data_IF_963653364542
#
_entry.id   IF_963653364542
#
_cell.length_a   1.000
_cell.length_b   1.000
_cell.length_c   1.000
_cell.angle_alpha   90.00
_cell.angle_beta   90.00
_cell.angle_gamma   90.00
#
_symmetry.space_group_name_H-M   'P 1'
#
loop_
_entity.id
_entity.type
_entity.pdbx_description
1 polymer ?
#
# COMPACT_ATOMS: atom_id res chain seq x y z
N UNK A 1 -0.85 36.84 13.66
CA UNK A 1 0.56 36.57 12.95
C UNK A 1 0.62 34.93 13.19
N UNK A 2 0.41 34.31 14.41
CA UNK A 2 0.18 32.93 14.24
C UNK A 2 -1.06 32.23 13.01
N UNK A 3 -2.15 33.09 12.58
CA UNK A 3 -3.58 32.12 11.67
C UNK A 3 -2.17 32.69 10.72
N UNK A 4 -1.56 33.49 10.20
CA UNK A 4 -1.46 33.60 8.52
C UNK A 4 -0.17 32.41 8.43
N UNK A 5 0.93 32.59 9.17
CA UNK A 5 1.36 31.73 9.46
C UNK A 5 1.16 30.19 9.07
N UNK A 6 0.55 29.67 9.93
CA UNK A 6 -0.38 28.72 10.09
C UNK A 6 -1.16 28.39 8.63
N UNK A 7 -1.72 29.34 8.02
CA UNK A 7 -2.27 29.34 6.92
C UNK A 7 -1.18 28.99 5.66
N UNK A 8 -0.04 30.01 5.66
CA UNK A 8 1.16 29.81 4.77
C UNK A 8 1.89 28.36 4.79
N UNK A 9 1.98 27.79 6.04
CA UNK A 9 2.11 26.21 6.30
C UNK A 9 1.71 25.32 5.46
N UNK A 10 0.18 25.56 5.99
CA UNK A 10 -1.05 24.49 5.41
C UNK A 10 -0.91 24.63 3.79
N UNK A 11 -1.30 26.00 3.34
CA UNK A 11 -1.16 25.83 1.80
C UNK A 11 0.51 25.21 0.60
N UNK A 12 1.76 25.56 1.33
CA UNK A 12 2.64 24.72 1.18
C UNK A 12 2.59 23.25 1.37
N UNK A 13 1.96 23.02 2.41
CA UNK A 13 1.80 21.63 2.75
C UNK A 13 0.96 20.79 1.66
N UNK A 14 -0.47 21.47 1.45
CA UNK A 14 -1.63 20.52 0.15
C UNK A 14 -0.62 20.78 -1.27
N UNK A 15 0.10 21.96 -1.35
CA UNK A 15 0.76 21.92 -2.58
C UNK A 15 1.60 21.31 -2.75
N UNK A 16 2.44 20.96 -1.60
CA UNK A 16 3.48 19.20 -1.84
C UNK A 16 2.79 18.02 -2.16
N UNK A 17 1.64 18.11 -0.88
CA UNK A 17 1.09 16.87 -1.15
C UNK A 17 0.09 16.40 -2.80
N UNK A 18 0.15 17.95 -3.44
CA UNK A 18 -0.76 17.61 -4.49
C UNK A 18 0.45 17.55 -5.81
N UNK A 19 1.80 17.81 -5.71
CA UNK A 19 3.01 17.54 -6.59
C UNK A 19 3.53 16.37 -6.31
N UNK A 20 3.67 15.49 -5.25
CA UNK A 20 3.82 14.33 -4.70
C UNK A 20 3.29 13.48 -4.77
N UNK A 21 1.87 13.69 -5.36
CA UNK A 21 1.24 12.54 -5.87
C UNK A 21 1.17 12.27 -7.48
N UNK A 22 1.24 11.00 -7.85
CA UNK A 22 1.11 10.32 -9.07
C UNK A 22 -0.13 10.30 -9.55
N UNK A 23 -0.57 10.27 -10.82
CA UNK A 23 -1.83 9.80 -11.23
C UNK A 23 -2.36 8.34 -11.05
N UNK A 24 -0.79 7.50 -10.64
CA UNK A 24 -0.67 6.02 -10.74
C UNK A 24 -1.32 5.88 -9.10
N UNK A 25 -1.03 6.92 -8.26
CA UNK A 25 -1.41 6.42 -7.00
C UNK A 25 -2.95 6.00 -6.21
N UNK A 26 -3.01 4.69 -5.67
CA UNK A 26 -4.13 4.38 -5.30
C UNK A 26 -5.08 5.18 -4.53
N UNK A 27 -6.37 5.22 -4.20
CA UNK A 27 -7.50 6.31 -3.76
C UNK A 27 -7.17 6.65 -2.35
N UNK A 28 -6.40 5.53 -1.28
CA UNK A 28 -6.43 6.48 -0.17
C UNK A 28 -5.35 6.67 -0.09
N UNK A 29 -4.10 6.44 -0.86
CA UNK A 29 -2.26 6.98 -1.33
C UNK A 29 -2.52 8.44 -1.16
N UNK A 30 -3.93 8.71 -2.72
CA UNK A 30 -3.87 10.12 -3.16
C UNK A 30 -4.74 10.76 -1.98
N UNK A 31 -5.87 10.58 -1.16
CA UNK A 31 -6.53 11.49 -0.55
C UNK A 31 -6.16 11.56 1.00
N UNK A 32 -5.74 10.69 1.23
CA UNK A 32 -5.34 10.21 2.96
C UNK A 32 -3.73 10.64 2.65
N UNK A 33 -2.94 9.32 2.28
CA UNK A 33 -1.87 9.02 2.60
C UNK A 33 -0.74 9.84 2.14
N UNK A 34 -1.13 10.64 1.33
CA UNK A 34 0.10 11.71 0.82
C UNK A 34 0.01 13.25 1.19
N UNK A 35 -1.03 13.37 2.00
CA UNK A 35 -1.46 14.95 3.10
C UNK A 35 -0.50 14.14 3.99
N UNK A 36 -0.33 12.81 4.77
CA UNK A 36 0.84 12.59 5.73
C UNK A 36 1.98 12.14 5.27
N UNK A 37 2.39 12.08 4.01
CA UNK A 37 3.74 11.62 3.79
C UNK A 37 4.16 12.72 3.09
N UNK A 38 3.75 13.50 2.15
CA UNK A 38 4.45 14.66 1.82
C UNK A 38 5.33 15.60 2.94
N UNK A 39 4.59 15.68 3.87
CA UNK A 39 5.42 16.87 4.70
C UNK A 39 6.34 16.08 5.78
N UNK A 40 6.31 14.68 5.32
CA UNK A 40 7.70 14.02 6.03
C UNK A 40 8.64 14.16 5.55
N UNK A 41 8.24 13.87 3.80
CA UNK A 41 9.57 14.03 2.51
C UNK A 41 9.81 15.39 2.91
N UNK A 42 9.11 16.18 2.97
CA UNK A 42 9.69 17.47 3.08
C UNK A 42 10.43 17.97 3.99
N UNK A 43 10.11 18.15 5.00
CA UNK A 43 11.23 17.75 6.24
C UNK A 43 12.61 17.31 6.53
N UNK A 44 12.46 15.84 5.85
CA UNK A 44 13.76 15.27 5.89
C UNK A 44 14.27 15.86 4.56
N UNK A 45 14.08 16.71 3.38
CA UNK A 45 14.58 16.91 2.13
C UNK A 45 15.36 18.62 2.63
N UNK A 46 14.27 19.13 3.41
CA UNK A 46 14.42 20.76 3.85
C UNK A 46 15.57 20.66 5.09
N UNK A 47 15.53 19.68 5.77
CA UNK A 47 16.46 19.40 7.20
C UNK A 47 17.83 18.82 6.37
N UNK A 48 18.18 18.47 5.19
CA UNK A 48 19.14 17.84 4.72
C UNK A 48 19.33 16.16 5.36
N UNK A 49 18.17 16.09 6.16
CA UNK A 49 18.81 14.38 7.13
C UNK A 49 19.13 13.69 6.18
N UNK A 50 20.22 12.93 6.94
CA UNK A 50 20.97 12.11 5.79
C UNK A 50 20.14 10.52 5.60
N UNK A 51 19.01 10.33 5.48
CA UNK A 51 17.82 9.00 4.80
C UNK A 51 17.72 9.30 3.37
N UNK A 52 18.42 8.13 3.21
CA UNK A 52 18.20 7.70 1.72
C UNK A 52 16.65 6.99 1.55
N UNK A 53 16.38 6.66 0.51
CA UNK A 53 14.67 5.89 0.39
C UNK A 53 15.34 4.27 0.69
N UNK A 54 16.19 3.83 0.41
CA UNK A 54 16.09 2.19 1.27
C UNK A 54 16.43 2.16 2.22
N UNK A 55 16.63 3.38 3.08
CA UNK A 55 16.28 3.61 4.64
C UNK A 55 15.14 3.22 5.24
N UNK A 56 14.19 4.39 4.47
CA UNK A 56 13.12 4.66 4.68
C UNK A 56 12.00 3.24 4.30
N UNK A 57 12.09 2.55 3.36
CA UNK A 57 12.00 1.65 3.09
C UNK A 57 12.38 0.66 4.37
N UNK A 58 13.30 0.29 4.39
CA UNK A 58 13.36 -0.54 5.77
C UNK A 58 12.75 -0.21 7.09
N UNK A 59 12.96 1.38 7.02
CA UNK A 59 11.65 1.88 8.43
C UNK A 59 10.17 1.60 8.04
N UNK A 60 9.70 1.58 6.88
CA UNK A 60 8.21 1.28 6.70
C UNK A 60 8.27 -0.28 7.36
N UNK A 61 8.92 -1.10 6.73
CA UNK A 61 9.18 -2.62 6.82
C UNK A 61 9.49 -3.13 8.41
N UNK A 62 10.28 -2.26 9.21
CA UNK A 62 9.88 -2.05 10.75
C UNK A 62 8.72 -2.12 11.03
N UNK A 63 8.23 -0.75 10.96
CA UNK A 63 6.97 -0.24 11.20
C UNK A 63 5.92 -1.76 10.90
N UNK A 64 5.58 -2.56 9.91
CA UNK A 64 4.91 -3.20 9.12
C UNK A 64 5.31 -4.60 10.42
N UNK A 65 5.96 -4.84 10.89
CA UNK A 65 6.59 -5.79 11.92
C UNK A 65 6.40 -5.36 13.12
N UNK A 66 6.11 -4.21 13.40
CA UNK A 66 5.31 -3.59 14.80
C UNK A 66 3.99 -3.75 14.53
N UNK A 67 3.56 -3.71 13.31
CA UNK A 67 1.89 -3.98 13.40
C UNK A 67 1.84 -5.56 12.91
N UNK A 68 2.47 -6.22 12.71
CA UNK A 68 2.55 -7.76 13.03
C UNK A 68 2.64 -8.37 14.31
N UNK A 69 3.37 -7.65 15.28
CA UNK A 69 3.51 -8.17 16.44
C UNK A 69 2.33 -7.98 17.33
N UNK A 70 1.94 -6.50 16.91
CA UNK A 70 0.51 -5.79 17.56
C UNK A 70 -0.28 -6.85 17.83
N UNK A 71 -0.74 -7.70 16.78
CA UNK A 71 -1.80 -8.50 16.25
C UNK A 71 -1.83 -10.07 17.58
N UNK A 72 -0.17 -10.52 17.16
CA UNK A 72 -0.20 -11.68 17.96
C UNK A 72 -0.14 -11.13 19.58
N UNK A 73 0.03 -9.91 19.84
CA UNK A 73 -0.35 -9.63 21.50
C UNK A 73 -1.25 -9.02 21.50
N UNK A 74 -1.99 -9.01 20.74
CA UNK A 74 -3.79 -8.84 21.55
C UNK A 74 -4.15 -7.22 21.48
N UNK A 75 -3.38 -6.39 20.46
CA UNK A 75 -3.42 -4.90 20.49
C UNK A 75 -3.80 -4.89 19.14
N UNK A 76 -5.17 -4.78 18.92
CA UNK A 76 -5.43 -4.90 17.32
C UNK A 76 -5.66 -3.34 16.84
N UNK A 77 -6.45 -2.28 18.11
CA UNK A 77 -6.37 -1.33 17.35
C UNK A 77 -4.59 -0.78 16.82
N UNK A 78 -3.40 -1.35 18.02
CA UNK A 78 -2.54 -0.64 17.52
C UNK A 78 -1.85 -1.53 16.55
N UNK A 79 -2.16 -2.98 15.91
CA UNK A 79 -2.12 -3.08 14.52
C UNK A 79 -2.37 -2.31 13.80
N UNK A 80 -3.68 -2.29 13.58
CA UNK A 80 -4.27 -1.47 12.65
C UNK A 80 -3.58 -0.22 12.19
N UNK A 81 -3.40 0.64 13.24
CA UNK A 81 -2.60 2.00 12.82
C UNK A 81 -1.53 1.71 12.71
N UNK A 82 -0.85 0.68 12.96
CA UNK A 82 0.49 0.98 12.59
C UNK A 82 0.59 -0.08 11.17
N UNK A 83 -0.58 -0.74 10.86
CA UNK A 83 -0.95 -0.79 9.71
C UNK A 83 -1.09 0.22 8.69
N UNK A 84 -1.64 0.78 9.00
CA UNK A 84 -2.10 2.14 8.21
C UNK A 84 -0.75 3.43 8.29
N UNK A 85 -0.12 3.29 9.46
CA UNK A 85 1.44 3.92 8.98
C UNK A 85 2.52 3.44 8.81
N UNK A 86 2.55 2.12 8.20
CA UNK A 86 3.64 1.64 7.06
C UNK A 86 2.96 1.97 6.07
N UNK A 87 1.88 1.87 5.23
CA UNK A 87 1.16 2.60 3.96
C UNK A 87 1.72 4.30 3.82
N UNK A 88 1.77 4.84 5.35
CA UNK A 88 2.11 6.17 4.71
C UNK A 88 3.85 6.32 4.47
N UNK A 89 4.41 5.62 5.60
CA UNK A 89 5.77 5.63 5.11
C UNK A 89 6.27 5.05 4.22
N UNK A 90 5.44 4.26 3.44
CA UNK A 90 6.09 3.56 2.34
C UNK A 90 6.02 4.66 1.11
N UNK A 91 5.13 5.44 1.65
CA UNK A 91 4.66 6.58 0.15
C UNK A 91 6.02 8.02 0.30
N UNK A 92 6.60 7.85 1.57
CA UNK A 92 7.94 8.61 1.65
C UNK A 92 9.74 8.37 1.04
N UNK A 93 9.50 6.67 1.14
CA UNK A 93 10.62 6.54 0.67
C UNK A 93 10.68 7.34 -1.30
N UNK A 94 9.50 6.64 -1.76
CA UNK A 94 9.70 6.76 -3.01
C UNK A 94 9.36 8.61 -3.59
N UNK A 95 9.40 9.34 -2.80
CA UNK A 95 8.97 10.97 -2.50
C UNK A 95 10.64 11.16 -2.43
N UNK A 96 10.83 11.00 -1.41
CA UNK A 96 12.39 10.90 -1.44
C UNK A 96 13.66 10.63 -2.41
N UNK A 97 13.05 9.42 -2.76
CA UNK A 97 13.97 9.13 -4.27
C UNK A 97 13.72 10.15 -5.61
N UNK A 98 12.62 10.67 -5.54
CA UNK A 98 12.15 11.71 -6.26
C UNK A 98 12.51 13.40 -6.23
N UNK A 99 12.68 13.55 -4.65
CA UNK A 99 12.87 14.83 -4.67
C UNK A 99 14.70 14.84 -4.91
N UNK A 100 15.38 14.03 -4.33
CA UNK A 100 16.80 14.02 -4.48
C UNK A 100 17.04 13.49 -5.94
N UNK A 101 16.78 13.03 -7.00
CA UNK A 101 17.00 11.95 -8.05
C UNK A 101 18.11 11.00 -7.05
N UNK A 102 17.50 10.34 -6.17
CA UNK A 102 18.03 8.86 -6.11
C UNK A 102 17.42 7.43 -6.71
N UNK A 103 16.27 7.57 -7.53
CA UNK A 103 15.94 6.15 -8.06
C UNK A 103 16.81 5.63 -8.25
N UNK A 104 16.76 3.97 -8.16
CA UNK A 104 17.44 3.26 -7.97
C UNK A 104 16.75 1.76 -8.60
N UNK A 105 17.00 1.31 -9.67
CA UNK A 105 16.62 -0.47 -9.97
C UNK A 105 16.46 -1.30 -8.56
N UNK A 106 17.25 -1.26 -7.77
CA UNK A 106 17.76 -1.95 -6.65
C UNK A 106 16.84 -1.46 -6.08
N UNK A 107 16.49 -0.22 -5.64
CA UNK A 107 15.78 0.13 -4.22
C UNK A 107 14.28 -0.37 -4.64
N UNK A 108 13.50 -0.13 -6.00
CA UNK A 108 12.56 -0.30 -6.55
C UNK A 108 12.42 -1.72 -6.19
N UNK A 109 13.27 -2.92 -6.57
CA UNK A 109 13.14 -4.46 -6.44
C UNK A 109 12.97 -4.46 -5.12
N UNK A 110 13.78 -4.00 -3.91
CA UNK A 110 13.60 -4.47 -2.48
C UNK A 110 12.53 -3.72 -1.90
N UNK A 111 12.21 -2.75 -2.44
CA UNK A 111 10.74 -1.83 -1.74
C UNK A 111 9.95 -2.80 -2.31
N UNK A 112 9.74 -3.57 -3.42
CA UNK A 112 8.56 -4.76 -4.13
C UNK A 112 9.25 -5.76 -3.62
N UNK A 113 10.02 -6.18 -2.86
CA UNK A 113 10.04 -7.59 -2.23
C UNK A 113 9.46 -7.26 -0.62
N UNK A 114 10.12 -6.19 0.11
CA UNK A 114 9.65 -5.91 1.44
C UNK A 114 8.26 -5.86 1.58
N UNK A 115 7.86 -4.61 0.43
CA UNK A 115 5.96 -4.61 0.60
C UNK A 115 4.75 -6.24 0.90
N UNK A 116 6.08 -7.12 0.07
CA UNK A 116 4.82 -8.16 -0.14
C UNK A 116 5.46 -9.23 1.08
N UNK A 117 6.30 -9.11 1.71
CA UNK A 117 6.39 -9.92 3.38
C UNK A 117 5.58 -9.08 4.26
N UNK A 118 5.51 -7.67 4.26
CA UNK A 118 4.70 -6.90 4.58
C UNK A 118 3.41 -6.94 4.92
N UNK A 119 2.70 -6.54 3.69
CA UNK A 119 1.33 -7.24 3.50
C UNK A 119 0.84 -8.14 3.91
N UNK A 120 1.47 -9.49 3.42
CA UNK A 120 1.20 -11.17 3.51
C UNK A 120 1.36 -11.15 5.01
N UNK A 121 2.45 -10.51 5.95
CA UNK A 121 2.54 -11.07 7.18
C UNK A 121 1.18 -10.17 8.23
N UNK A 122 1.27 -8.76 7.93
CA UNK A 122 0.18 -8.25 8.39
C UNK A 122 -1.14 -8.85 8.08
N UNK A 123 -1.50 -9.06 6.92
CA UNK A 123 -3.28 -10.42 7.25
C UNK A 123 -2.92 -11.38 7.54
N UNK A 124 -1.86 -12.07 7.90
CA UNK A 124 -1.76 -13.84 8.42
C UNK A 124 -1.66 -13.40 9.94
N UNK A 125 -1.07 -12.52 10.37
CA UNK A 125 -1.08 -11.85 11.88
C UNK A 125 -2.33 -11.60 12.52
N UNK A 126 -2.86 -10.67 11.53
CA UNK A 126 -4.54 -10.68 11.97
C UNK A 126 -5.07 -11.53 11.79
N UNK A 127 -5.50 -12.95 10.96
CA UNK A 127 -5.87 -13.71 10.64
C UNK A 127 -5.75 -14.65 12.10
N UNK A 128 -4.52 -14.61 12.64
CA UNK A 128 -4.45 -15.24 13.71
C UNK A 128 -4.63 -14.59 14.97
N UNK A 129 -4.73 -13.33 15.15
CA UNK A 129 -5.64 -12.96 16.04
C UNK A 129 -6.90 -13.24 15.90
N UNK A 130 -7.73 -13.22 14.64
CA UNK A 130 -9.51 -13.68 14.74
C UNK A 130 -9.30 -14.91 15.14
N UNK A 131 -8.26 -16.40 14.93
CA UNK A 131 -8.38 -17.40 14.85
C UNK A 131 -8.66 -17.32 16.56
N UNK A 132 -7.77 -16.82 17.48
CA UNK A 132 -7.66 -16.80 18.76
C UNK A 132 -9.43 -16.21 19.58
N UNK A 133 -9.78 -15.48 19.13
CA UNK A 133 -11.00 -14.48 19.41
C UNK A 133 -12.07 -14.90 19.05
N UNK A 134 -12.49 -15.52 18.03
CA UNK A 134 -13.53 -16.50 17.34
C UNK A 134 -13.60 -17.68 17.33
N UNK A 135 -14.05 -18.18 18.19
CA UNK A 135 -14.06 -19.66 19.02
C UNK A 135 -15.29 -20.56 17.53
N UNK A 136 -14.85 -21.37 17.07
CA UNK A 136 -15.49 -21.54 15.93
C UNK A 136 -15.96 -21.71 14.75
N UNK A 137 -15.15 -20.24 14.73
CA UNK A 137 -14.76 -19.98 12.98
C UNK A 137 -13.58 -20.40 12.56
N UNK A 138 -12.91 -20.85 12.75
CA UNK A 138 -11.92 -22.09 12.34
C UNK A 138 -11.57 -21.83 11.01
N UNK A 139 -12.47 -22.45 10.44
CA UNK A 139 -12.54 -23.43 8.80
C UNK A 139 -12.15 -21.58 8.43
N UNK A 140 -13.49 -20.62 8.45
CA UNK A 140 -14.08 -19.90 7.97
C UNK A 140 -13.20 -18.98 7.52
N UNK A 141 -12.46 -18.43 9.24
CA UNK A 141 -11.35 -17.75 9.41
C UNK A 141 -10.46 -18.34 8.23
N UNK A 142 -9.83 -19.03 8.34
CA UNK A 142 -8.50 -19.66 7.67
C UNK A 142 -8.78 -19.33 6.27
N UNK A 143 -10.05 -20.13 5.88
CA UNK A 143 -10.26 -19.86 4.40
C UNK A 143 -10.34 -18.64 3.73
N UNK A 144 -11.37 -17.53 4.87
CA UNK A 144 -11.13 -16.11 3.76
C UNK A 144 -9.38 -15.46 3.89
N UNK A 145 -8.68 -15.87 5.05
CA UNK A 145 -7.51 -15.44 5.28
C UNK A 145 -6.23 -15.89 4.04
N UNK A 146 -6.91 -17.32 3.62
CA UNK A 146 -5.88 -17.55 2.37
C UNK A 146 -6.29 -17.09 1.28
N UNK A 147 -7.48 -16.67 1.18
CA UNK A 147 -7.95 -16.19 -0.41
C UNK A 147 -7.88 -14.78 -0.71
N UNK A 148 -7.84 -14.09 1.02
CA UNK A 148 -7.21 -12.51 0.95
C UNK A 148 -5.84 -12.37 0.45
N UNK A 149 -5.09 -13.20 1.23
CA UNK A 149 -3.91 -13.79 0.84
C UNK A 149 -3.33 -13.47 -0.88
N UNK A 150 -4.26 -14.61 -1.42
CA UNK A 150 -4.46 -15.22 -2.35
C UNK A 150 -4.39 -14.04 -3.38
N UNK A 151 -5.60 -13.58 -3.17
CA UNK A 151 -5.94 -12.22 -4.44
C UNK A 151 -4.64 -11.21 -4.10
N UNK A 152 -3.86 -10.89 -2.99
CA UNK A 152 -3.39 -9.59 -3.13
C UNK A 152 -2.07 -9.89 -3.53
N UNK A 153 -1.20 -11.30 -3.37
CA UNK A 153 -0.52 -12.09 -4.35
C UNK A 153 -0.91 -11.72 -5.88
N UNK A 154 -1.88 -12.37 -6.47
CA UNK A 154 -2.30 -12.28 -7.44
C UNK A 154 -2.09 -11.04 -8.60
N UNK A 155 -2.72 -10.12 -7.32
CA UNK A 155 -2.89 -8.50 -7.92
C UNK A 155 -1.64 -8.10 -7.80
N UNK A 156 -0.61 -8.06 -6.87
CA UNK A 156 0.89 -7.57 -7.18
C UNK A 156 1.79 -8.64 -8.57
N UNK A 157 1.29 -9.85 -8.70
CA UNK A 157 2.26 -10.64 -9.63
C UNK A 157 1.73 -9.88 -10.81
N UNK A 158 0.23 -10.05 -11.04
CA UNK A 158 -0.19 -9.46 -12.34
C UNK A 158 0.43 -8.15 -13.19
N UNK A 159 0.73 -7.32 -11.54
CA UNK A 159 1.02 -5.71 -12.30
C UNK A 159 3.08 -6.23 -12.96
N UNK A 160 3.29 -6.69 -12.03
CA UNK A 160 4.54 -6.42 -12.12
C UNK A 160 5.00 -7.79 -13.53
N UNK A 161 4.06 -8.83 -13.70
CA UNK A 161 4.65 -9.20 -15.23
C UNK A 161 4.28 -9.15 -15.88
N UNK A 162 3.18 -7.97 -16.30
CA UNK A 162 2.82 -6.86 -17.31
C UNK A 162 4.08 -5.83 -17.58
N UNK A 163 4.68 -5.65 -16.30
CA UNK A 163 5.55 -4.55 -16.72
C UNK A 163 6.37 -5.32 -16.64
N UNK A 164 7.14 -6.57 -16.85
CA UNK A 164 8.56 -7.24 -16.85
C UNK A 164 8.37 -7.54 -19.06
N UNK A 165 7.09 -7.85 -18.74
CA UNK A 165 6.52 -8.46 -20.32
C UNK A 165 6.63 -6.88 -21.65
N UNK A 166 5.73 -6.38 -21.15
CA UNK A 166 5.89 -5.21 -22.08
C UNK A 166 6.56 -4.01 -21.83
N UNK A 167 7.35 -4.00 -20.81
CA UNK A 167 7.85 -2.74 -20.50
C UNK A 167 7.42 -1.49 -20.42
N UNK A 168 6.44 -1.36 -20.09
CA UNK A 168 5.27 -0.59 -19.56
C UNK A 168 4.48 -0.59 -18.73
N UNK A 169 4.32 0.26 -17.38
CA UNK A 169 3.60 0.23 -15.98
C UNK A 169 2.13 -0.06 -16.52
N UNK A 170 1.88 -0.56 -15.95
CA UNK A 170 0.17 -1.02 -15.63
C UNK A 170 -0.64 0.17 -15.17
N UNK A 171 -0.23 0.95 -14.92
CA UNK A 171 -0.91 2.17 -14.38
C UNK A 171 -0.83 3.31 -16.06
N UNK A 172 0.26 3.70 -16.80
CA UNK A 172 0.31 3.99 -18.02
C UNK A 172 -1.17 3.44 -18.60
N UNK A 173 -1.37 1.96 -18.49
CA UNK A 173 -2.33 1.91 -19.64
C UNK A 173 -3.72 1.60 -19.28
N UNK A 174 -3.99 1.53 -17.66
CA UNK A 174 -5.27 1.74 -17.46
C UNK A 174 -5.22 2.92 -16.13
N UNK A 175 -5.80 3.70 -16.49
CA UNK A 175 -6.16 5.17 -15.58
C UNK A 175 -6.92 5.44 -14.38
N UNK A 176 -7.82 4.10 -13.82
CA UNK A 176 -8.62 4.08 -12.80
C UNK A 176 -7.65 3.05 -11.70
N UNK A 177 -7.77 3.66 -10.59
CA UNK A 177 -7.16 2.74 -9.39
C UNK A 177 -7.36 1.28 -9.31
N UNK A 178 -7.14 0.51 -8.81
CA UNK A 178 -7.35 -0.81 -8.43
C UNK A 178 -8.28 -0.80 -7.11
N UNK A 179 -9.57 -0.97 -6.85
CA UNK A 179 -9.92 -1.17 -5.52
C UNK A 179 -9.11 -1.95 -4.43
N UNK A 180 -8.14 -2.87 -5.14
CA UNK A 180 -7.72 -3.54 -4.50
C UNK A 180 -5.83 -3.33 -4.88
N UNK A 181 -5.84 -2.15 -4.52
CA UNK A 181 -4.97 -1.32 -4.04
C UNK A 181 -4.20 -1.70 -2.84
N UNK A 182 -2.58 -1.78 -2.35
CA UNK A 182 -2.47 -2.14 -1.19
C UNK A 182 -2.71 -0.79 -0.22
N UNK A 183 -2.54 0.31 -0.86
CA UNK A 183 -3.24 1.33 0.18
C UNK A 183 -4.95 1.46 0.57
N UNK A 184 -5.61 0.87 -0.29
CA UNK A 184 -6.50 0.41 0.25
C UNK A 184 -6.90 -0.57 1.11
N UNK A 185 -6.13 -1.74 0.89
CA UNK A 185 -6.73 -3.00 2.28
C UNK A 185 -5.85 -2.67 3.60
N UNK A 186 -4.62 -2.15 3.41
CA UNK A 186 -4.00 -1.62 4.65
C UNK A 186 -4.79 -0.32 6.10
N UNK A 187 -5.96 0.31 4.56
CA UNK A 187 -6.44 1.24 5.39
C UNK A 187 -7.86 0.82 5.96
N UNK A 188 -8.10 -0.29 4.99
CA UNK A 188 -9.31 -1.66 5.88
C UNK A 188 -8.95 -2.37 7.16
N UNK A 189 -7.92 -2.52 6.91
CA UNK A 189 -7.38 -2.86 8.26
C UNK A 189 -7.45 -2.20 9.38
N UNK A 190 -6.92 -1.05 9.06
CA UNK A 190 -7.19 0.13 10.27
C UNK A 190 -8.27 0.71 10.65
N UNK A 191 -8.89 0.61 9.81
CA UNK A 191 -10.49 1.74 10.18
C UNK A 191 -11.48 -0.25 10.93
N UNK A 192 -11.59 -1.12 10.26
CA UNK A 192 -11.89 -2.76 10.75
C UNK A 192 -11.24 -2.66 12.19
N UNK A 193 -10.19 -2.30 12.63
CA UNK A 193 -9.22 -2.25 14.17
C UNK A 193 -10.35 -1.47 15.00
N UNK A 194 -10.11 -0.12 14.41
CA UNK A 194 -10.36 0.85 15.07
C UNK A 194 -12.06 0.77 15.38
N UNK A 195 -13.01 0.29 14.25
CA UNK A 195 -14.32 0.16 14.68
C UNK A 195 -14.27 -1.22 15.31
N UNK A 196 -13.55 -1.92 15.64
CA UNK A 196 -13.84 -3.62 16.25
C UNK A 196 -14.64 -4.18 14.98
N UNK A 197 -14.55 -4.34 14.08
CA UNK A 197 -15.29 -5.41 13.11
C UNK A 197 -14.23 -6.18 12.12
N UNK A 198 -13.60 -6.69 13.33
CA UNK A 198 -12.60 -7.69 13.05
C UNK A 198 -12.75 -8.63 11.77
N UNK A 199 -14.28 -9.13 11.50
CA UNK A 199 -14.31 -10.62 10.97
C UNK A 199 -15.09 -9.92 9.62
N UNK A 200 -15.91 -8.86 9.83
CA UNK A 200 -16.48 -8.16 8.56
C UNK A 200 -14.88 -7.67 7.95
N UNK A 201 -13.97 -7.19 8.38
CA UNK A 201 -13.08 -6.51 7.52
C UNK A 201 -12.25 -7.74 7.15
N UNK A 202 -12.01 -8.92 7.57
CA UNK A 202 -11.56 -9.67 6.88
C UNK A 202 -12.34 -10.66 5.42
N UNK A 203 -13.53 -10.65 5.81
CA UNK A 203 -14.48 -10.72 4.26
C UNK A 203 -14.08 -10.27 3.40
N UNK A 204 -14.10 -8.82 3.84
CA UNK A 204 -14.41 -7.54 2.86
C UNK A 204 -13.02 -7.18 2.11
N UNK A 205 -11.12 -7.63 3.02
CA UNK A 205 -10.39 -8.02 2.64
C UNK A 205 -10.36 -8.83 1.57
N UNK A 206 -10.68 -10.33 1.77
CA UNK A 206 -10.49 -11.87 0.52
C UNK A 206 -11.54 -10.91 -0.47
N UNK A 207 -13.00 -10.92 -0.71
CA UNK A 207 -13.54 -9.98 -1.84
C UNK A 207 -12.69 -9.11 -2.48
N UNK A 208 -12.81 -7.43 -2.27
CA UNK A 208 -11.64 -6.51 -2.18
C UNK A 208 -10.43 -7.18 -3.05
N UNK A 209 -9.58 -8.17 -2.55
CA UNK A 209 -8.41 -8.34 -3.19
C UNK A 209 -8.74 -9.58 -4.24
N UNK A 210 -9.72 -10.16 -4.26
CA UNK A 210 -9.91 -11.36 -5.06
C UNK A 210 -10.33 -10.52 -5.93
N UNK A 211 -11.73 -9.78 -6.17
CA UNK A 211 -12.60 -9.48 -7.41
C UNK A 211 -11.32 -8.35 -7.79
N UNK A 212 -10.62 -7.42 -7.08
CA UNK A 212 -10.19 -6.20 -7.78
C UNK A 212 -8.89 -6.85 -8.27
N UNK A 213 -8.18 -8.23 -8.17
CA UNK A 213 -6.92 -8.42 -8.68
C UNK A 213 -8.02 -9.19 -9.95
N UNK A 214 -8.82 -9.86 -10.16
CA UNK A 214 -9.39 -10.18 -11.28
C UNK A 214 -9.95 -9.02 -12.40
N UNK A 215 -10.76 -8.19 -11.54
CA UNK A 215 -10.99 -7.10 -12.92
C UNK A 215 -10.06 -6.11 -13.41
N UNK A 216 -8.58 -6.16 -12.51
CA UNK A 216 -7.14 -5.48 -12.73
C UNK A 216 -6.50 -6.66 -13.68
N UNK A 217 -6.67 -7.87 -13.73
CA UNK A 217 -6.10 -9.48 -14.62
C UNK A 217 -6.82 -8.74 -16.32
N UNK A 218 -8.09 -8.68 -16.35
CA UNK A 218 -9.03 -8.24 -17.15
C UNK A 218 -8.55 -7.56 -18.34
N UNK A 219 -8.58 -6.63 -17.35
CA UNK A 219 -8.21 -4.97 -17.57
C UNK A 219 -6.49 -4.99 -18.46
N UNK A 220 -5.59 -5.69 -17.74
CA UNK A 220 -4.09 -5.77 -18.50
C UNK A 220 -4.30 -6.97 -19.62
N UNK A 221 -5.06 -7.79 -19.24
CA UNK A 221 -5.35 -9.05 -20.74
C UNK A 221 -5.92 -8.04 -21.83
N UNK A 222 -6.80 -7.46 -21.82
CA UNK A 222 -7.67 -6.52 -23.06
C UNK A 222 -6.81 -5.69 -23.59
N UNK A 223 -5.36 -4.97 -22.58
CA UNK A 223 -4.81 -4.35 -23.59
C UNK A 223 -3.54 -5.20 -23.74
N UNK A 224 -2.95 -6.20 -23.54
CA UNK A 224 -1.89 -7.09 -23.51
C UNK A 224 -2.17 -7.67 -25.00
N UNK A 225 -3.51 -8.06 -25.10
CA UNK A 225 -3.86 -8.11 -27.06
C UNK A 225 -3.80 -7.05 -27.97
N UNK A 226 -4.34 -6.15 -27.74
CA UNK A 226 -4.02 -4.73 -28.21
C UNK A 226 -2.52 -4.58 -28.52
N UNK A 227 -1.96 -4.76 -27.86
CA UNK A 227 0.14 -4.60 -28.27
C UNK A 227 0.02 -5.73 -29.03
N UNK A 228 -0.08 -6.79 -28.81
CA UNK A 228 0.04 -8.10 -29.49
C UNK A 228 0.19 -8.09 -30.81
N UNK A 229 -1.27 -7.61 -30.94
CA UNK A 229 -1.53 -7.59 -32.28
C UNK A 229 -0.85 -6.21 -33.53
N UNK A 230 -0.41 -5.40 -32.74
CA UNK A 230 0.19 -4.37 -33.48
C UNK A 230 1.46 -4.46 -34.11
N UNK A 231 2.25 -5.71 -33.69
CA UNK A 231 3.64 -5.75 -33.56
C UNK A 231 3.81 -6.94 -35.06
N UNK A 232 2.74 -7.13 -35.81
CA UNK A 232 2.71 -8.05 -36.70
C UNK A 232 3.00 -6.79 -38.42
N UNK A 233 3.25 -6.25 -38.32
CA UNK A 233 3.61 -5.39 -39.95
C UNK A 233 5.10 -5.16 -40.11
#
# INVERSE_FOLDING_TARGET
VLGIIYGMLFDKWLRAAKALSKPTDGIISRYVNRKLSAPISLFIVEHNIPITPNHMTLISFLCALASMMSFVLDMPFLGGVLAQVTSVLDGVDGEIARLRNMKSSFGAYLDSVLDRFADCGIVVSFVLFLLRHLRGLYMEVSILGMVAVFGMIIHSYVHNIFKAHFNISPADVVKHPSLASRDVRLFLIFIGCILGFYFETLIALALISTIGSTIRFIELLSKAKSLGTGSSC
#
